data_IF_160004733176
#
_entry.id   IF_160004733176
#
_cell.length_a   1.000
_cell.length_b   1.000
_cell.length_c   1.000
_cell.angle_alpha   90.00
_cell.angle_beta   90.00
_cell.angle_gamma   90.00
#
_symmetry.space_group_name_H-M   'P 1'
#
loop_
_entity.id
_entity.type
_entity.pdbx_description
1 polymer ?
#
# COMPACT_ATOMS: atom_id res chain seq x y z
N UNK A 1 13.39 14.35 -17.17
CA UNK A 1 12.44 15.83 -16.14
C UNK A 1 11.15 14.76 -15.38
N UNK A 2 11.44 15.05 -14.08
CA UNK A 2 10.12 14.50 -13.02
C UNK A 2 8.86 15.01 -13.02
N UNK A 3 8.23 14.85 -13.74
CA UNK A 3 6.47 15.14 -14.09
C UNK A 3 6.30 15.14 -12.06
N UNK A 4 6.15 16.20 -11.66
CA UNK A 4 5.32 16.89 -10.44
C UNK A 4 3.69 16.43 -10.51
N UNK A 5 4.19 15.94 -9.42
CA UNK A 5 2.78 15.53 -8.53
C UNK A 5 1.49 16.62 -8.87
N UNK A 6 0.69 15.87 -9.51
CA UNK A 6 -0.71 16.49 -9.62
C UNK A 6 -1.82 16.17 -8.84
N UNK A 7 -2.57 17.16 -7.73
CA UNK A 7 -3.95 16.57 -7.47
C UNK A 7 -5.17 17.08 -8.48
N UNK A 8 -5.90 16.41 -8.67
CA UNK A 8 -7.00 16.15 -9.32
C UNK A 8 -8.42 16.57 -8.38
N UNK A 9 -8.36 16.09 -7.40
CA UNK A 9 -9.44 16.24 -6.20
C UNK A 9 -9.13 17.91 -5.22
N UNK A 10 -9.81 18.87 -4.76
CA UNK A 10 -9.21 20.01 -4.30
C UNK A 10 -9.43 19.90 -2.93
N UNK A 11 -10.66 18.35 -2.37
CA UNK A 11 -10.35 18.03 -1.26
C UNK A 11 -9.09 17.59 -0.51
N UNK A 12 -8.34 16.51 -1.23
CA UNK A 12 -6.94 16.16 -1.53
C UNK A 12 -6.70 16.97 -1.06
N UNK A 13 -6.05 18.33 -1.93
CA UNK A 13 -5.31 19.38 -1.42
C UNK A 13 -5.46 19.66 -0.19
N UNK A 14 -6.80 20.04 0.73
CA UNK A 14 -6.99 20.63 2.09
C UNK A 14 -6.61 19.82 2.82
N UNK A 15 -6.56 18.16 2.49
CA UNK A 15 -6.29 17.08 3.31
C UNK A 15 -4.76 17.24 3.74
N UNK A 16 -4.33 17.15 2.84
CA UNK A 16 -2.82 17.54 2.37
C UNK A 16 -2.02 18.75 3.22
N UNK A 17 -2.76 19.98 2.88
CA UNK A 17 -2.53 21.27 3.66
C UNK A 17 -1.97 21.16 5.17
N UNK A 18 -3.64 20.43 5.50
CA UNK A 18 -4.10 20.57 6.81
C UNK A 18 -3.13 19.48 7.75
N UNK A 19 -3.03 17.84 7.23
CA UNK A 19 -2.63 17.11 7.90
C UNK A 19 -1.45 16.75 7.48
N UNK A 20 -0.21 16.72 5.98
CA UNK A 20 0.78 16.55 6.09
C UNK A 20 1.63 17.12 5.50
N UNK A 21 1.28 18.45 4.92
CA UNK A 21 2.33 19.77 4.92
C UNK A 21 3.16 19.97 6.11
N UNK A 22 4.56 19.77 5.86
CA UNK A 22 5.30 20.36 7.79
C UNK A 22 5.40 21.82 7.11
N UNK A 23 5.52 22.48 8.43
CA UNK A 23 5.14 23.86 9.05
C UNK A 23 6.25 23.46 10.45
N UNK A 24 7.44 25.02 10.22
CA UNK A 24 8.17 24.56 11.19
C UNK A 24 8.42 26.18 12.39
N UNK A 25 7.31 26.11 12.80
CA UNK A 25 6.46 27.35 13.23
C UNK A 25 5.58 27.73 12.30
N UNK A 26 5.81 28.84 12.10
CA UNK A 26 4.94 29.90 10.87
C UNK A 26 5.68 29.36 9.67
N UNK A 27 7.13 28.93 9.16
CA UNK A 27 7.45 28.59 7.95
C UNK A 27 7.54 27.49 7.28
N UNK A 28 6.84 27.57 6.45
CA UNK A 28 6.42 26.44 5.35
C UNK A 28 7.49 25.69 4.37
N UNK A 29 7.54 24.69 5.46
CA UNK A 29 8.89 23.82 4.71
C UNK A 29 8.31 22.76 3.32
N UNK A 30 7.32 22.28 3.76
CA UNK A 30 7.24 21.56 2.49
C UNK A 30 6.02 22.62 1.40
N UNK A 31 6.28 23.09 0.60
CA UNK A 31 6.13 24.15 -0.17
C UNK A 31 5.00 22.92 -1.09
N UNK A 32 5.52 22.61 -1.76
CA UNK A 32 4.61 21.47 -2.68
C UNK A 32 4.55 19.80 -2.08
N UNK A 33 3.47 19.29 -2.58
CA UNK A 33 3.44 17.87 -1.94
C UNK A 33 4.35 16.61 -2.63
N UNK A 34 5.36 17.30 -3.62
CA UNK A 34 6.96 16.46 -4.10
C UNK A 34 7.87 16.70 -3.33
N UNK A 35 7.71 18.08 -1.96
CA UNK A 35 8.56 18.41 -1.25
C UNK A 35 8.11 17.22 -0.21
N UNK A 36 7.06 16.90 0.21
CA UNK A 36 6.69 16.11 1.14
C UNK A 36 7.19 14.69 0.68
N UNK A 37 6.93 14.20 -0.33
CA UNK A 37 7.45 12.98 -0.66
C UNK A 37 9.14 12.91 -0.89
N UNK A 38 9.66 13.85 -1.20
CA UNK A 38 11.21 13.93 -1.08
C UNK A 38 11.74 13.75 0.32
N UNK A 39 11.27 14.57 1.47
CA UNK A 39 11.23 14.51 2.94
C UNK A 39 11.15 13.27 3.15
N UNK A 40 10.28 12.87 3.13
CA UNK A 40 9.61 11.58 3.39
C UNK A 40 10.28 10.10 2.79
N UNK A 41 10.90 10.47 1.55
CA UNK A 41 11.96 9.13 1.22
C UNK A 41 12.96 9.58 1.95
N UNK A 42 13.60 10.37 1.85
CA UNK A 42 14.87 10.80 2.37
C UNK A 42 15.26 10.54 3.95
N UNK A 43 14.39 10.43 4.76
CA UNK A 43 14.06 10.51 5.86
C UNK A 43 13.79 8.94 6.25
N UNK A 44 13.24 7.96 5.12
CA UNK A 44 13.26 6.79 5.62
C UNK A 44 14.43 6.08 5.12
N UNK A 45 15.34 6.23 4.07
CA UNK A 45 16.85 5.89 3.64
C UNK A 45 17.55 6.24 4.25
N UNK A 46 17.80 7.04 5.59
CA UNK A 46 18.34 8.40 6.01
C UNK A 46 19.47 7.18 7.37
N UNK A 47 19.46 5.84 6.76
CA UNK A 47 20.18 4.87 8.04
C UNK A 47 19.30 3.59 6.74
N UNK A 48 21.07 3.34 5.95
CA UNK A 48 20.76 2.25 4.87
C UNK A 48 22.13 2.66 4.04
N UNK A 49 22.53 1.51 3.43
CA UNK A 49 23.07 1.52 1.79
C UNK A 49 22.17 2.04 0.87
N UNK A 50 23.01 3.04 -0.12
CA UNK A 50 22.30 2.72 -1.67
C UNK A 50 20.76 3.73 -1.72
N UNK A 51 21.33 4.89 -0.24
CA UNK A 51 19.99 5.83 0.27
C UNK A 51 19.56 6.91 -1.31
N UNK A 52 20.00 6.93 -2.53
CA UNK A 52 20.20 7.40 -3.56
C UNK A 52 19.02 6.92 -4.57
N UNK A 53 19.43 5.86 -4.73
CA UNK A 53 18.26 4.86 -5.16
C UNK A 53 17.02 4.44 -4.58
N UNK A 54 16.99 4.47 -3.37
CA UNK A 54 15.63 4.03 -2.84
C UNK A 54 14.77 5.03 -2.74
N UNK A 55 15.71 6.37 -2.15
CA UNK A 55 14.96 7.51 -2.52
C UNK A 55 14.32 8.01 -3.93
N UNK A 56 14.93 8.20 -4.54
CA UNK A 56 14.49 8.15 -5.97
C UNK A 56 12.89 6.82 -6.20
N UNK A 57 13.03 5.86 -6.10
CA UNK A 57 12.15 5.13 -5.98
C UNK A 57 11.17 5.26 -5.51
N UNK A 58 11.36 5.86 -4.25
CA UNK A 58 9.88 5.94 -3.41
C UNK A 58 8.97 7.47 -3.98
N UNK A 59 10.15 8.62 -4.11
CA UNK A 59 9.40 9.66 -4.88
C UNK A 59 9.02 9.31 -5.79
N UNK A 60 9.32 8.56 -6.84
CA UNK A 60 8.83 8.43 -7.73
C UNK A 60 7.29 7.55 -7.75
N UNK A 61 7.44 6.10 -6.91
CA UNK A 61 5.91 5.56 -6.63
C UNK A 61 5.09 6.57 -5.54
N UNK A 62 5.56 6.97 -4.99
CA UNK A 62 4.53 8.49 -4.40
C UNK A 62 4.14 9.68 -5.39
N UNK A 63 4.79 10.05 -5.40
CA UNK A 63 4.42 10.79 -6.77
C UNK A 63 3.62 10.56 -8.19
N UNK A 64 3.60 9.56 -8.16
CA UNK A 64 2.59 8.76 -9.24
C UNK A 64 1.58 8.29 -8.68
N UNK A 65 1.20 8.55 -7.25
CA UNK A 65 0.17 7.88 -6.21
C UNK A 65 0.01 6.55 -6.39
N UNK A 66 0.86 5.99 -6.85
CA UNK A 66 1.33 4.11 -6.61
C UNK A 66 1.17 3.71 -4.98
N UNK A 67 2.03 4.30 -4.59
CA UNK A 67 2.34 3.84 -3.04
C UNK A 67 2.05 4.85 -2.20
N UNK A 68 1.10 4.82 -0.93
CA UNK A 68 1.15 5.75 -0.05
C UNK A 68 1.34 5.05 1.32
N UNK A 69 2.70 6.05 1.74
CA UNK A 69 3.36 5.91 3.14
C UNK A 69 2.15 5.94 4.20
N UNK A 70 2.82 5.27 5.33
CA UNK A 70 1.55 5.12 6.65
C UNK A 70 1.45 6.85 6.95
N UNK A 71 0.35 7.22 7.20
CA UNK A 71 -0.12 8.47 7.90
C UNK A 71 0.90 9.00 8.76
N UNK A 72 1.50 8.33 9.66
CA UNK A 72 2.77 8.39 10.97
C UNK A 72 4.18 8.99 9.78
N UNK A 73 4.26 8.77 9.01
CA UNK A 73 5.59 8.76 8.10
C UNK A 73 5.03 10.03 7.15
N UNK A 74 4.25 10.15 6.80
CA UNK A 74 3.54 11.40 6.06
C UNK A 74 4.14 12.59 7.08
N UNK A 75 3.52 12.61 7.84
CA UNK A 75 3.48 13.90 8.76
C UNK A 75 5.01 13.96 9.33
N UNK A 76 5.46 13.23 10.14
CA UNK A 76 6.35 13.00 10.96
C UNK A 76 7.94 12.78 10.48
N UNK A 77 8.00 12.13 9.56
CA UNK A 77 9.44 11.85 8.91
C UNK A 77 10.30 12.94 7.99
N UNK A 78 11.42 13.25 9.02
CA UNK A 78 12.33 14.12 8.19
C UNK A 78 11.76 15.60 8.66
N UNK A 79 10.99 15.84 9.83
CA UNK A 79 10.46 16.86 10.32
C UNK A 79 11.43 16.83 11.84
N UNK A 80 10.87 17.88 12.64
CA UNK A 80 11.50 18.19 13.90
C UNK A 80 10.74 17.54 14.74
N UNK A 81 9.45 16.65 14.48
CA UNK A 81 8.72 15.81 15.47
C UNK A 81 9.43 14.38 14.85
N UNK A 82 9.46 13.67 16.10
CA UNK A 82 10.12 12.16 15.90
C UNK A 82 8.59 11.91 15.60
N UNK A 83 8.98 10.31 14.77
CA UNK A 83 8.32 9.71 14.31
C UNK A 83 7.70 8.30 15.57
N UNK A 84 6.62 7.88 16.09
CA UNK A 84 6.69 7.28 17.55
C UNK A 84 6.77 5.89 16.52
N UNK A 85 7.41 4.91 17.43
CA UNK A 85 7.66 3.55 16.94
C UNK A 85 6.40 2.81 16.40
N UNK A 86 7.01 2.45 15.57
CA UNK A 86 5.85 1.76 14.10
C UNK A 86 5.73 0.33 14.38
N UNK A 87 4.73 -0.19 15.16
CA UNK A 87 4.65 -1.45 15.78
C UNK A 87 4.03 -2.37 14.70
N UNK A 88 3.15 -1.82 13.83
CA UNK A 88 2.58 -2.24 12.26
C UNK A 88 2.50 -0.95 11.41
N UNK A 89 3.90 -0.64 10.88
CA UNK A 89 3.85 0.34 9.74
C UNK A 89 3.06 -0.45 8.90
N UNK A 90 2.68 0.77 7.77
CA UNK A 90 1.51 0.43 6.63
C UNK A 90 1.98 1.15 5.51
N UNK A 91 1.22 0.53 4.52
CA UNK A 91 1.67 1.19 3.17
C UNK A 91 -0.12 0.88 2.16
N UNK A 92 -0.39 1.64 1.68
CA UNK A 92 -1.83 1.85 0.80
C UNK A 92 -1.28 1.60 -0.77
N UNK A 93 -1.52 0.34 -1.75
CA UNK A 93 -1.34 0.21 -2.94
C UNK A 93 -2.41 1.26 -3.48
N UNK A 94 -2.42 2.30 -4.61
CA UNK A 94 -3.54 2.89 -5.61
C UNK A 94 -3.87 1.71 -6.44
N UNK A 95 -4.71 0.99 -6.80
CA UNK A 95 -5.16 -0.15 -7.49
C UNK A 95 -5.78 0.07 -8.41
N UNK A 96 -6.33 1.89 -8.63
CA UNK A 96 -6.70 2.83 -10.20
C UNK A 96 -5.62 3.13 -10.61
N UNK A 97 -4.29 3.07 -10.06
CA UNK A 97 -3.31 4.03 -10.72
C UNK A 97 -2.35 2.76 -11.69
N UNK A 98 -2.88 1.97 -11.58
CA UNK A 98 -2.35 0.41 -12.33
C UNK A 98 -3.28 -0.23 -13.30
N UNK A 99 -4.17 0.26 -13.86
CA UNK A 99 -4.86 0.39 -15.20
C UNK A 99 -4.35 0.61 -16.14
N UNK A 100 -3.99 0.09 -17.78
CA UNK A 100 -3.78 0.23 -18.79
C UNK A 100 -5.03 0.42 -19.44
N UNK A 101 -4.88 1.62 -20.32
CA UNK A 101 -6.09 2.24 -21.40
C UNK A 101 -7.07 2.57 -20.91
N UNK A 102 -6.82 2.98 -19.40
CA UNK A 102 -8.56 2.43 -18.66
C UNK A 102 -9.42 3.87 -19.71
N UNK A 103 -10.94 2.96 -19.92
CA UNK A 103 -12.10 3.38 -20.49
C UNK A 103 -11.84 2.73 -22.09
N UNK A 104 -10.89 2.35 -22.50
CA UNK A 104 -11.12 2.01 -23.58
C UNK A 104 -11.56 0.06 -23.83
N UNK A 105 -11.44 -0.73 -25.03
CA UNK A 105 -11.92 -1.98 -25.25
C UNK A 105 -10.39 -2.86 -24.57
N UNK A 106 -9.42 -2.25 -24.14
CA UNK A 106 -8.27 -2.87 -23.95
C UNK A 106 -7.78 -2.79 -22.18
N UNK A 107 -8.71 -1.87 -21.57
CA UNK A 107 -8.53 -1.43 -20.64
C UNK A 107 -8.17 -3.07 -19.60
N UNK A 108 -6.85 -2.72 -19.45
CA UNK A 108 -7.02 -4.30 -18.04
C UNK A 108 -6.10 -3.81 -16.80
N UNK A 109 -5.48 -4.60 -15.75
CA UNK A 109 -5.02 -4.56 -14.74
C UNK A 109 -3.61 -4.74 -15.06
N UNK A 110 -2.40 -3.76 -14.79
CA UNK A 110 -1.31 -3.86 -14.97
C UNK A 110 -0.79 -4.96 -13.54
N UNK A 111 -0.60 -6.45 -13.40
CA UNK A 111 -0.53 -6.78 -12.18
C UNK A 111 1.18 -7.37 -12.33
N UNK A 112 1.65 -6.93 -13.10
CA UNK A 112 3.55 -7.10 -12.79
C UNK A 112 4.21 -5.72 -12.07
N UNK A 113 3.15 -4.77 -12.69
CA UNK A 113 3.52 -3.18 -12.02
C UNK A 113 2.97 -3.47 -10.98
N UNK A 114 2.18 -3.57 -10.26
CA UNK A 114 1.33 -3.62 -9.03
C UNK A 114 2.37 -4.42 -8.04
N UNK A 115 2.57 -5.70 -8.61
CA UNK A 115 3.58 -7.02 -7.82
C UNK A 115 4.46 -6.04 -7.04
N UNK A 116 5.99 -5.13 -8.59
CA UNK A 116 7.02 -4.65 -8.25
C UNK A 116 6.09 -3.45 -7.16
N UNK A 117 5.07 -2.75 -7.63
CA UNK A 117 5.49 -1.65 -6.19
C UNK A 117 4.68 -2.24 -5.02
N UNK A 118 4.01 -3.61 -4.80
CA UNK A 118 3.98 -4.20 -3.85
C UNK A 118 5.24 -4.44 -2.94
N UNK A 119 6.48 -4.84 -3.68
CA UNK A 119 7.65 -5.38 -2.91
C UNK A 119 8.13 -3.77 -2.78
N UNK A 120 8.12 -2.87 -3.17
CA UNK A 120 8.72 -1.52 -3.28
C UNK A 120 8.11 -0.89 -1.79
N UNK A 121 6.68 -1.33 -1.67
CA UNK A 121 5.95 -0.81 -0.39
C UNK A 121 6.65 -1.76 0.79
N UNK A 122 6.61 -2.43 0.58
CA UNK A 122 7.84 -3.98 1.55
C UNK A 122 8.97 -3.56 1.75
N UNK A 123 9.74 -3.02 1.20
CA UNK A 123 11.19 -2.54 1.46
C UNK A 123 11.03 -1.22 1.62
N UNK A 124 10.05 -0.25 1.50
CA UNK A 124 9.79 1.19 2.14
C UNK A 124 9.72 1.08 3.84
N UNK A 125 8.95 0.12 4.15
CA UNK A 125 8.42 0.01 5.77
C UNK A 125 9.57 -1.00 6.18
N UNK A 126 10.09 -1.80 6.33
CA UNK A 126 11.46 -2.31 6.39
C UNK A 126 12.81 -1.21 6.68
N UNK A 127 13.12 -0.19 5.55
CA UNK A 127 13.68 0.94 5.81
C UNK A 127 12.88 1.53 6.97
N UNK A 128 11.56 2.26 6.55
CA UNK A 128 11.09 2.74 7.91
C UNK A 128 11.44 1.72 9.49
N UNK A 129 11.23 0.76 9.59
CA UNK A 129 11.33 0.22 10.59
C UNK A 129 13.06 0.17 11.47
N UNK A 130 14.06 0.28 10.34
CA UNK A 130 15.18 0.95 10.40
C UNK A 130 15.56 1.87 10.84
N UNK A 131 15.07 3.03 10.00
CA UNK A 131 15.11 4.05 10.27
C UNK A 131 14.57 4.97 11.53
N UNK A 132 13.39 4.36 11.86
CA UNK A 132 12.73 4.52 13.19
C UNK A 132 12.33 3.51 14.62
N UNK A 133 13.41 3.21 14.50
CA UNK A 133 13.16 1.96 15.43
C UNK A 133 11.90 0.43 15.07
N UNK A 134 11.96 -0.98 14.99
CA UNK A 134 11.26 -1.62 15.48
C UNK A 134 10.86 -2.52 16.67
N UNK A 135 9.90 -3.10 16.92
CA UNK A 135 9.51 -3.59 17.59
C UNK A 135 10.65 -4.92 17.99
N UNK A 136 11.36 -5.74 18.95
CA UNK A 136 11.92 -7.38 18.68
C UNK A 136 11.27 -7.60 17.90
N UNK A 137 12.03 -8.82 17.54
CA UNK A 137 11.29 -10.07 16.42
C UNK A 137 11.07 -9.73 15.03
N UNK A 138 10.46 -10.63 14.50
CA UNK A 138 9.74 -10.61 12.69
C UNK A 138 9.20 -8.96 12.56
N UNK A 139 9.38 -8.29 12.03
CA UNK A 139 8.60 -7.27 11.93
C UNK A 139 7.20 -7.66 11.08
N UNK A 140 6.23 -6.67 11.66
CA UNK A 140 4.51 -6.86 11.11
C UNK A 140 4.15 -5.50 10.29
N UNK A 141 3.97 -6.02 8.90
CA UNK A 141 3.71 -4.96 8.24
C UNK A 141 2.23 -5.19 7.32
N UNK A 142 1.76 -3.72 7.02
CA UNK A 142 0.47 -3.75 6.30
C UNK A 142 0.27 -2.96 5.45
N UNK A 143 0.94 -3.94 4.28
CA UNK A 143 0.62 -3.40 2.86
C UNK A 143 -1.14 -3.62 2.44
N UNK A 144 -1.46 -2.75 1.98
CA UNK A 144 -2.96 -3.12 1.87
C UNK A 144 -3.53 -2.54 0.52
N UNK A 145 -4.69 -1.97 0.16
CA UNK A 145 -5.35 -1.18 -0.78
C UNK A 145 -5.98 -0.19 -0.94
N UNK A 146 -6.01 0.33 -1.64
CA UNK A 146 -7.49 1.67 -1.74
C UNK A 146 -7.32 1.75 -3.32
N UNK A 147 -8.61 2.52 -3.58
CA UNK A 147 -9.17 2.27 -5.51
C UNK A 147 -9.44 1.18 -6.06
N UNK A 148 -9.73 0.06 -5.22
CA UNK A 148 -10.28 -1.24 -5.88
C UNK A 148 -11.44 -0.71 -6.75
N UNK A 149 -12.29 0.12 -6.73
CA UNK A 149 -13.73 0.07 -7.03
C UNK A 149 -13.16 0.99 -8.33
N UNK A 150 -12.16 2.10 -8.20
CA UNK A 150 -11.88 3.10 -9.63
C UNK A 150 -10.95 1.78 -10.02
N UNK A 151 -10.46 1.21 -9.77
CA UNK A 151 -9.62 0.13 -10.63
C UNK A 151 -10.73 -0.68 -12.18
N UNK A 152 -11.89 -1.36 -10.97
CA UNK A 152 -12.50 -2.08 -11.53
C UNK A 152 -13.42 -1.26 -12.64
N UNK A 153 -13.45 -0.05 -12.42
CA UNK A 153 -14.53 0.74 -12.85
C UNK A 153 -13.68 1.19 -14.30
N UNK A 154 -12.70 1.91 -14.06
CA UNK A 154 -11.44 1.75 -15.17
C UNK A 154 -11.06 1.00 -16.46
N UNK A 155 -11.27 -0.51 -15.81
CA UNK A 155 -11.61 -1.84 -16.34
C UNK A 155 -12.62 -1.94 -17.25
N UNK A 156 -13.50 -1.19 -16.74
CA UNK A 156 -15.69 -1.28 -17.64
C UNK A 156 -16.01 -2.40 -16.55
N UNK A 157 -15.23 -3.08 -15.97
CA UNK A 157 -16.25 -3.78 -14.62
C UNK A 157 -17.13 -3.37 -13.41
N UNK A 158 -18.24 -3.16 -13.70
CA UNK A 158 -18.99 -2.52 -12.90
C UNK A 158 -18.98 -3.57 -11.15
N UNK A 159 -19.11 -2.74 -10.67
CA UNK A 159 -18.93 -2.99 -9.02
C UNK A 159 -19.67 -4.41 -8.52
N UNK A 160 -21.01 -4.65 -9.05
CA UNK A 160 -22.18 -5.35 -8.85
C UNK A 160 -21.84 -6.48 -9.72
N UNK A 161 -21.42 -6.89 -10.82
CA UNK A 161 -20.98 -7.54 -11.53
C UNK A 161 -20.50 -8.99 -11.07
N UNK A 162 -20.80 -10.19 -11.35
CA UNK A 162 -19.81 -11.34 -11.28
C UNK A 162 -18.56 -11.22 -11.27
N UNK A 163 -17.95 -10.74 -12.83
CA UNK A 163 -16.98 -10.39 -12.70
C UNK A 163 -16.24 -9.68 -11.82
N UNK A 164 -16.55 -8.90 -11.02
CA UNK A 164 -15.68 -8.18 -9.84
C UNK A 164 -15.32 -8.82 -8.73
N UNK A 165 -15.78 -9.84 -8.20
CA UNK A 165 -14.78 -10.78 -7.17
C UNK A 165 -13.41 -11.37 -7.90
N UNK A 166 -13.74 -11.86 -8.84
CA UNK A 166 -12.57 -12.88 -10.02
C UNK A 166 -11.54 -11.64 -10.12
N UNK A 167 -11.59 -10.25 -10.95
CA UNK A 167 -10.76 -9.04 -10.49
C UNK A 167 -10.17 -8.79 -9.31
N UNK A 168 -11.19 -8.95 -8.66
CA UNK A 168 -10.30 -8.26 -6.89
C UNK A 168 -9.51 -9.63 -6.30
N UNK A 169 -9.94 -10.99 -6.94
CA UNK A 169 -9.11 -11.87 -6.19
C UNK A 169 -7.73 -11.92 -7.03
N UNK A 170 -7.23 -11.72 -8.59
CA UNK A 170 -6.40 -11.28 -8.98
C UNK A 170 -5.39 -10.23 -8.54
N UNK A 171 -6.31 -8.90 -8.38
CA UNK A 171 -5.60 -8.11 -7.81
C UNK A 171 -4.97 -8.83 -5.94
N UNK A 172 -5.45 -8.56 -5.36
CA UNK A 172 -4.74 -9.72 -4.14
C UNK A 172 -4.12 -10.56 -4.63
N UNK A 173 -4.25 -11.29 -5.34
CA UNK A 173 -2.79 -12.41 -5.87
C UNK A 173 -1.57 -11.82 -5.93
N UNK A 174 -1.48 -10.40 -7.07
CA UNK A 174 -0.33 -9.69 -7.65
C UNK A 174 0.12 -9.11 -6.05
N UNK A 175 -0.73 -8.39 -5.26
CA UNK A 175 -0.46 -8.02 -4.38
C UNK A 175 0.59 -8.69 -3.22
N UNK A 176 -0.19 -9.93 -3.16
CA UNK A 176 0.38 -10.76 -2.23
C UNK A 176 2.18 -11.40 -2.92
N UNK A 177 1.87 -12.15 -3.95
CA UNK A 177 3.38 -12.19 -4.89
C UNK A 177 4.16 -11.16 -4.74
N UNK A 178 4.11 -10.08 -4.87
CA UNK A 178 4.72 -8.68 -4.81
C UNK A 178 5.11 -8.54 -3.55
N UNK A 179 4.58 -8.58 -2.50
CA UNK A 179 4.80 -8.34 -1.11
C UNK A 179 6.03 -9.51 -1.03
N UNK A 180 5.81 -10.95 -1.09
CA UNK A 180 6.52 -12.17 -0.77
C UNK A 180 7.80 -12.07 -1.15
N UNK A 181 7.76 -11.47 -2.82
CA UNK A 181 9.05 -11.12 -3.35
C UNK A 181 9.95 -10.43 -2.32
N UNK A 182 9.39 -9.20 -1.84
CA UNK A 182 10.09 -7.86 -1.64
C UNK A 182 10.61 -8.71 -0.30
N UNK A 183 9.49 -9.04 0.49
CA UNK A 183 10.53 -9.81 1.93
C UNK A 183 10.92 -10.55 1.55
N UNK A 184 11.55 -11.65 0.55
CA UNK A 184 12.35 -12.69 0.20
C UNK A 184 13.97 -12.17 -0.29
N UNK A 185 13.57 -11.02 -1.26
CA UNK A 185 14.54 -10.01 -1.53
C UNK A 185 15.25 -9.37 -0.10
N UNK A 186 14.24 -8.67 0.73
CA UNK A 186 15.28 -8.38 2.20
C UNK A 186 15.62 -8.85 2.93
N UNK A 187 15.09 -10.57 3.26
CA UNK A 187 15.79 -11.65 3.95
C UNK A 187 16.79 -11.86 3.37
N UNK A 188 17.28 -11.51 1.75
CA UNK A 188 18.42 -12.11 1.75
C UNK A 188 19.80 -11.14 1.69
N UNK A 189 19.14 -9.83 1.68
CA UNK A 189 20.14 -8.68 1.51
C UNK A 189 20.33 -8.30 3.08
N UNK A 190 19.66 -8.12 3.95
CA UNK A 190 19.62 -8.24 5.92
C UNK A 190 19.50 -9.32 6.37
N UNK A 191 19.56 -10.30 5.83
CA UNK A 191 19.52 -11.44 7.02
C UNK A 191 18.22 -11.70 7.50
N UNK A 192 18.54 -12.65 8.54
CA UNK A 192 16.74 -13.17 9.40
C UNK A 192 16.83 -12.23 10.79
N UNK A 193 15.20 -12.24 11.08
CA UNK A 193 14.59 -11.75 12.26
C UNK A 193 14.26 -12.86 13.43
N UNK A 194 15.39 -13.00 14.12
CA UNK A 194 14.52 -14.29 15.21
C UNK A 194 13.40 -13.73 16.07
N UNK A 195 12.29 -14.42 16.73
CA UNK A 195 10.96 -13.54 17.68
C UNK A 195 9.74 -13.44 16.67
N UNK A 196 8.40 -13.96 17.57
CA UNK A 196 7.12 -13.43 16.46
C UNK A 196 7.16 -14.72 15.64
N UNK A 197 5.83 -14.95 15.16
CA UNK A 197 5.28 -15.94 14.69
C UNK A 197 6.19 -15.94 13.14
N UNK A 198 6.04 -17.23 12.91
CA UNK A 198 6.43 -17.56 11.01
C UNK A 198 5.67 -17.42 10.28
N UNK A 199 5.76 -16.80 9.29
CA UNK A 199 4.75 -16.21 7.92
C UNK A 199 4.25 -17.33 7.49
N UNK A 200 5.68 -18.23 6.93
CA UNK A 200 5.26 -19.91 6.54
C UNK A 200 4.14 -20.93 6.99
N UNK A 201 4.94 -21.03 8.38
CA UNK A 201 4.30 -21.73 9.00
C UNK A 201 2.42 -21.29 9.65
N UNK A 202 2.67 -19.71 9.62
CA UNK A 202 0.80 -19.34 9.62
C UNK A 202 -0.06 -19.40 8.13
N UNK A 203 0.88 -19.43 7.14
CA UNK A 203 -0.17 -19.87 5.81
C UNK A 203 -0.40 -21.31 5.67
N UNK A 204 0.74 -22.09 6.07
CA UNK A 204 0.26 -23.92 6.06
C UNK A 204 -0.73 -24.34 7.09
N UNK A 205 -0.91 -23.37 8.18
CA UNK A 205 -2.06 -23.26 9.05
C UNK A 205 -3.57 -23.45 8.40
N UNK A 206 -3.74 -23.15 6.79
CA UNK A 206 -4.38 -22.60 6.28
C UNK A 206 -4.14 -23.31 4.37
N UNK A 207 -5.10 -23.49 3.73
CA UNK A 207 -4.87 -23.90 2.20
C UNK A 207 -3.88 -22.58 1.74
N UNK A 208 -2.82 -22.88 1.72
CA UNK A 208 -1.82 -21.82 1.22
C UNK A 208 -2.15 -22.18 -0.59
N UNK A 209 -2.29 -21.28 -1.35
CA UNK A 209 -2.20 -21.30 -3.28
C UNK A 209 -1.20 -21.43 -2.82
N UNK A 210 -0.42 -22.91 -4.41
CA UNK A 210 0.59 -23.19 -4.46
C UNK A 210 1.78 -21.95 -4.88
N UNK A 211 1.47 -21.17 -5.74
CA UNK A 211 2.12 -19.91 -5.69
C UNK A 211 2.86 -18.92 -4.99
N UNK A 212 1.95 -19.65 -3.95
CA UNK A 212 3.06 -18.91 -2.62
C UNK A 212 3.97 -19.44 -1.70
N UNK A 213 3.81 -20.95 -2.27
CA UNK A 213 4.64 -21.69 -1.31
C UNK A 213 6.32 -21.63 -1.54
N UNK A 214 7.15 -21.30 -2.46
CA UNK A 214 8.23 -21.36 -2.69
C UNK A 214 8.99 -19.18 -2.18
N UNK A 215 7.77 -18.27 -2.12
CA UNK A 215 7.92 -16.81 -1.99
C UNK A 215 7.54 -17.10 -0.21
N UNK A 216 7.15 -17.80 0.40
CA UNK A 216 6.51 -17.86 1.44
C UNK A 216 7.95 -18.61 2.27
N UNK A 217 8.85 -19.33 1.86
CA UNK A 217 9.90 -20.32 2.07
C UNK A 217 11.46 -19.43 2.39
N UNK A 218 11.04 -18.64 1.47
CA UNK A 218 12.24 -17.00 1.13
C UNK A 218 11.86 -16.28 2.27
N UNK A 219 10.73 -15.68 3.03
CA UNK A 219 10.66 -14.90 3.85
C UNK A 219 11.02 -15.79 5.24
N UNK A 220 12.13 -14.90 5.94
CA UNK A 220 12.95 -14.88 7.38
C UNK A 220 13.10 -13.36 8.05
N UNK A 221 12.12 -12.67 7.77
CA UNK A 221 12.43 -11.05 8.51
C UNK A 221 10.96 -10.75 8.99
N UNK A 222 9.55 -11.32 8.29
CA UNK A 222 8.75 -10.72 8.38
C UNK A 222 7.68 -11.88 9.52
N UNK A 223 6.51 -11.07 9.79
CA UNK A 223 5.83 -12.25 10.61
C UNK A 223 4.25 -12.11 9.96
N UNK A 224 4.17 -10.79 9.43
CA UNK A 224 3.05 -10.61 8.23
C UNK A 224 3.46 -9.12 7.27
N UNK A 225 3.17 -9.49 5.77
CA UNK A 225 2.87 -8.06 5.12
C UNK A 225 1.71 -7.83 4.69
N UNK A 226 0.51 -8.47 4.09
CA UNK A 226 -0.43 -8.14 3.77
C UNK A 226 -1.82 -7.62 5.01
N UNK A 227 -2.41 -6.75 4.85
CA UNK A 227 -3.86 -6.27 5.15
C UNK A 227 -4.34 -5.14 4.84
N UNK A 228 -5.88 -5.98 3.74
CA UNK A 228 -6.70 -4.84 3.68
C UNK A 228 -7.80 -4.05 4.54
N UNK A 229 -7.98 -3.18 4.50
CA UNK A 229 -8.82 -2.50 5.45
C UNK A 229 -9.09 -1.18 4.81
N UNK A 230 -10.29 -0.61 5.40
CA UNK A 230 -10.65 0.82 5.01
C UNK A 230 -8.99 2.02 5.59
N UNK A 231 -8.91 2.73 4.85
CA UNK A 231 -7.94 3.50 5.09
C UNK A 231 -8.25 5.32 4.63
N UNK A 232 -9.53 5.80 4.80
CA UNK A 232 -10.04 6.89 4.35
C UNK A 232 -9.12 8.34 4.03
N UNK A 233 -8.32 8.37 5.37
CA UNK A 233 -7.54 9.38 5.01
C UNK A 233 -6.25 9.08 3.81
N UNK A 234 -6.29 8.22 3.80
CA UNK A 234 -5.34 7.62 2.08
C UNK A 234 -5.68 8.02 1.00
N UNK A 235 -7.12 7.15 0.84
CA UNK A 235 -7.96 7.20 -0.19
C UNK A 235 -8.06 8.86 -0.50
N UNK A 236 -8.56 9.17 0.91
CA UNK A 236 -8.64 10.96 -0.12
C UNK A 236 -7.65 12.03 -0.08
N UNK A 237 -6.24 11.53 0.26
CA UNK A 237 -5.37 11.73 -0.41
C UNK A 237 -4.98 11.98 -1.56
N UNK A 238 -4.94 10.53 -2.25
CA UNK A 238 -4.73 9.64 -3.80
C UNK A 238 -6.60 10.64 -4.07
N UNK A 239 -6.68 12.02 -3.93
CA UNK A 239 -7.67 12.20 -4.80
C UNK A 239 -8.78 11.60 -5.28
N UNK A 240 -9.32 11.39 -3.76
CA UNK A 240 -10.80 10.77 -3.83
C UNK A 240 -10.67 9.61 -3.84
N UNK A 241 -9.79 8.56 -4.34
CA UNK A 241 -9.71 7.13 -4.62
C UNK A 241 -10.84 6.90 -3.49
N UNK A 242 -11.49 5.20 -4.06
CA UNK A 242 -12.21 4.15 -3.16
C UNK A 242 -11.35 4.05 -2.20
N UNK A 243 -12.25 3.75 -0.85
CA UNK A 243 -11.34 3.14 0.30
C UNK A 243 -11.18 1.93 0.50
N UNK A 244 -10.07 1.44 0.26
CA UNK A 244 -10.23 -0.11 0.50
C UNK A 244 -10.83 -0.68 -0.65
N UNK A 245 -11.86 -1.70 -0.33
CA UNK A 245 -12.51 -2.22 -1.14
C UNK A 245 -13.57 -1.81 -1.44
N UNK A 246 -13.97 -0.89 -0.51
CA UNK A 246 -15.42 0.36 -0.66
C UNK A 246 -15.89 0.75 -2.00
N UNK A 247 -16.88 0.74 -2.73
CA UNK A 247 -17.32 0.95 -3.65
C UNK A 247 -17.26 2.57 -3.92
N UNK A 248 -17.24 3.59 -5.16
CA UNK A 248 -17.05 4.12 -5.16
C UNK A 248 -17.75 5.22 -4.36
N UNK A 249 -16.87 6.62 -3.95
CA UNK A 249 -17.56 7.48 -3.20
C UNK A 249 -18.65 8.02 -2.71
N UNK A 250 -19.56 8.24 -3.62
CA UNK A 250 -21.01 8.21 -3.61
C UNK A 250 -22.37 7.74 -3.95
N UNK A 251 -21.36 6.02 -4.08
CA UNK A 251 -22.40 5.20 -3.87
C UNK A 251 -23.24 4.93 -2.79
N UNK A 252 -24.79 5.33 -2.52
CA UNK A 252 -25.53 5.20 -1.49
C UNK A 252 -25.18 3.52 -1.00
N UNK A 253 -25.15 3.20 0.65
CA UNK A 253 -25.31 1.77 0.56
C UNK A 253 -26.38 1.15 0.81
N UNK A 254 -26.71 -0.12 -0.35
CA UNK A 254 -27.54 -1.09 -0.99
C UNK A 254 -27.34 -2.34 -0.17
N UNK A 255 -28.62 -2.96 -0.25
CA UNK A 255 -28.10 -4.70 0.02
C UNK A 255 -27.32 -5.26 -1.05
N UNK A 256 -27.47 -4.86 -2.63
CA UNK A 256 -26.64 -5.28 -3.40
C UNK A 256 -25.62 -5.29 -3.23
N UNK A 257 -25.11 -3.85 -2.94
CA UNK A 257 -23.42 -3.39 -2.67
C UNK A 257 -23.24 -3.64 -1.35
N UNK A 258 -23.96 -3.93 -0.34
CA UNK A 258 -23.01 -4.90 0.82
C UNK A 258 -22.79 -6.59 0.33
N UNK A 259 -23.60 -7.31 -0.48
CA UNK A 259 -23.50 -8.22 -0.89
C UNK A 259 -22.35 -8.33 -2.34
N UNK A 260 -22.01 -7.38 -2.94
CA UNK A 260 -21.16 -7.66 -4.19
C UNK A 260 -19.24 -7.68 -3.17
N UNK A 261 -19.49 -6.28 -1.84
CA UNK A 261 -18.12 -6.32 -1.24
C UNK A 261 -18.42 -7.45 -0.50
N UNK A 262 -19.48 -8.21 0.14
CA UNK A 262 -18.83 -9.40 1.03
C UNK A 262 -18.22 -10.15 -0.30
N UNK A 263 -18.74 -10.78 -1.36
CA UNK A 263 -18.29 -11.49 -2.56
C UNK A 263 -16.86 -11.16 -2.95
N UNK A 264 -16.30 -10.19 -3.38
CA UNK A 264 -15.34 -9.08 -3.30
C UNK A 264 -14.44 -9.65 -2.22
N UNK A 265 -14.73 -9.07 -0.79
CA UNK A 265 -13.40 -9.29 -0.03
C UNK A 265 -13.27 -11.13 0.56
N UNK A 266 -14.61 -12.05 0.17
CA UNK A 266 -14.10 -13.45 0.38
C UNK A 266 -13.12 -13.34 -0.44
N UNK A 267 -13.68 -13.47 -1.92
CA UNK A 267 -12.68 -13.88 -3.14
C UNK A 267 -10.68 -12.93 -2.98
N UNK A 268 -10.43 -12.24 -2.34
CA UNK A 268 -9.35 -11.57 -1.98
C UNK A 268 -8.52 -12.33 -0.36
N UNK A 269 -9.62 -13.18 0.34
CA UNK A 269 -9.10 -13.42 1.26
C UNK A 269 -8.39 -14.25 1.53
N UNK A 270 -8.37 -15.23 0.59
CA UNK A 270 -7.37 -16.66 -0.09
C UNK A 270 -5.87 -16.15 -0.36
N UNK A 271 -5.72 -14.90 -0.45
CA UNK A 271 -4.78 -13.90 -0.96
C UNK A 271 -3.57 -13.39 -0.04
N UNK A 272 -4.67 -13.03 1.32
CA UNK A 272 -4.01 -11.84 2.36
C UNK A 272 -3.91 -12.49 3.97
N UNK A 273 -3.03 -12.37 3.74
CA UNK A 273 -2.05 -12.84 5.65
C UNK A 273 -3.33 -12.27 6.47
N UNK A 274 -3.72 -11.36 6.67
CA UNK A 274 -4.91 -10.85 7.96
C UNK A 274 -6.44 -10.81 7.05
N UNK A 275 -7.14 -10.46 8.07
CA UNK A 275 -8.60 -10.76 8.16
C UNK A 275 -8.96 -9.41 6.57
N UNK A 276 -9.52 -9.23 5.96
CA UNK A 276 -10.06 -8.75 4.68
C UNK A 276 -10.84 -7.79 4.92
N UNK A 277 -11.11 -6.70 5.69
CA UNK A 277 -12.10 -5.17 6.73
C UNK A 277 -12.60 -4.85 5.19
N UNK A 278 -13.83 -4.64 5.84
CA UNK A 278 -14.67 -3.55 5.85
C UNK A 278 -15.37 -2.36 6.57
N UNK A 279 -15.73 -1.31 5.91
CA UNK A 279 -16.28 -0.63 6.57
C UNK A 279 -17.75 -1.02 7.34
N UNK A 280 -18.27 -1.10 8.73
CA UNK A 280 -18.89 -1.79 9.37
C UNK A 280 -20.48 -0.45 8.97
#
# INVERSE_FOLDING_TARGET
>A
MTRLTRFTDPHAVDLWDTRFRWRSGERLRDRTVDATWQRVAAALVAVGGDSGYWCSRYVAAFGAWQVLPDPRLLRRAGTERAVPALRTPRAALNAGAFVLDAGGERARFDHDRFAIAAALAVRMLDDAAVAFGAERGRLRLEVGVIGLADALARMGVDYLDAAAPAQAQAIARSLALGCLQGAGRLSRERGARAGGPDLAAAWSARETPAALAEALSANRRHARLTRVRPQPALARLANGASDGIEPARHASPSGPLRAARARIAAAMQGWIDAPVRTRS
#
